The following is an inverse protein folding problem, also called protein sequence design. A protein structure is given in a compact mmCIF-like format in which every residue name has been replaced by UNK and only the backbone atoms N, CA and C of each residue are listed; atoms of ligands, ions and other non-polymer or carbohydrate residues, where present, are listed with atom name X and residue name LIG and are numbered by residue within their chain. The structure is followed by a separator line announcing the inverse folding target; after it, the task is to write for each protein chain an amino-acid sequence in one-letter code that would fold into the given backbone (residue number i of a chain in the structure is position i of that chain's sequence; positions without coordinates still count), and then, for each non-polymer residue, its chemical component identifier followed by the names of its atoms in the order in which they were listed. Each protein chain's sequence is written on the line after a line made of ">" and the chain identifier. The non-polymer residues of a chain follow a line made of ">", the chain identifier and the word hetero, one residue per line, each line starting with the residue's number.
data_IF_475656483241
#
_entry.id   IF_475656483241
#
_cell.length_a   1.000
_cell.length_b   1.000
_cell.length_c   1.000
_cell.angle_alpha   90.00
_cell.angle_beta   90.00
_cell.angle_gamma   90.00
#
_symmetry.space_group_name_H-M   'P 1'
#
loop_
_entity.id
_entity.type
_entity.pdbx_description
1 polymer ?
#
# COMPACT_ATOMS: atom_id res chain seq x y z
N UNK A 1 -34.83 -20.61 -44.63
CA UNK A 1 -35.99 -21.14 -43.95
C UNK A 1 -35.71 -19.95 -43.17
N UNK A 2 -37.03 -18.65 -43.16
CA UNK A 2 -36.89 -18.01 -42.04
C UNK A 2 -38.57 -18.31 -41.59
N UNK A 3 -38.33 -18.25 -40.13
CA UNK A 3 -39.41 -18.52 -39.55
C UNK A 3 -39.80 -17.35 -38.71
N UNK A 4 -40.91 -16.84 -39.09
CA UNK A 4 -41.77 -16.30 -38.59
C UNK A 4 -42.69 -16.36 -37.42
N UNK A 5 -43.00 -15.41 -36.28
CA UNK A 5 -43.98 -15.56 -35.79
C UNK A 5 -44.14 -14.46 -34.34
N UNK A 6 -45.06 -13.94 -33.80
CA UNK A 6 -45.31 -12.80 -33.39
C UNK A 6 -45.69 -12.96 -31.81
N UNK A 7 -45.93 -11.68 -31.04
CA UNK A 7 -46.98 -11.86 -30.30
C UNK A 7 -46.44 -11.46 -28.50
N UNK A 8 -46.98 -11.07 -27.43
CA UNK A 8 -47.91 -10.13 -27.06
C UNK A 8 -47.71 -9.25 -26.10
N UNK A 9 -48.01 -7.73 -26.36
CA UNK A 9 -48.06 -6.90 -25.32
C UNK A 9 -48.93 -7.10 -23.65
N UNK A 10 -48.44 -7.14 -23.05
CA UNK A 10 -49.11 -6.57 -21.40
C UNK A 10 -48.38 -5.84 -20.61
N UNK A 11 -49.08 -4.46 -20.97
CA UNK A 11 -48.96 -3.48 -19.82
C UNK A 11 -49.74 -3.91 -18.28
N UNK A 12 -48.86 -3.61 -16.97
CA UNK A 12 -49.66 -3.96 -15.52
C UNK A 12 -49.41 -2.44 -15.37
N UNK A 13 -50.26 -1.77 -14.99
CA UNK A 13 -50.68 -0.42 -14.20
C UNK A 13 -51.33 -1.08 -12.58
N UNK A 14 -50.64 -0.78 -11.58
CA UNK A 14 -51.21 -0.86 -10.36
C UNK A 14 -51.12 0.67 -9.28
N UNK A 15 -52.39 1.00 -8.72
CA UNK A 15 -52.45 1.94 -8.38
C UNK A 15 -52.02 2.21 -6.79
N UNK A 16 -52.35 3.85 -5.93
CA UNK A 16 -51.40 4.18 -5.29
C UNK A 16 -51.24 4.58 -4.20
N UNK A 17 -50.23 4.64 -3.31
CA UNK A 17 -49.79 5.11 -2.06
C UNK A 17 -49.25 6.74 -1.74
N UNK A 18 -49.40 7.00 -1.48
CA UNK A 18 -49.60 8.56 -0.48
C UNK A 18 -48.87 8.42 0.75
N UNK A 19 -47.78 8.74 0.93
CA UNK A 19 -46.84 9.59 2.35
C UNK A 19 -46.50 10.07 2.44
N UNK A 20 -46.46 11.43 2.88
CA UNK A 20 -45.38 12.86 3.27
C UNK A 20 -44.03 11.62 3.89
N UNK A 21 -43.31 12.70 4.01
CA UNK A 21 -42.66 13.42 5.02
C UNK A 21 -40.95 13.80 4.72
N UNK A 22 -41.04 15.10 4.65
CA UNK A 22 -39.44 15.46 5.28
C UNK A 22 -38.38 15.77 4.92
N UNK A 23 -37.94 16.29 4.06
CA UNK A 23 -36.14 16.61 4.24
C UNK A 23 -35.86 16.63 5.46
N UNK A 24 -34.88 16.26 5.83
CA UNK A 24 -33.37 16.84 5.74
C UNK A 24 -32.41 16.86 4.98
N UNK A 25 -31.97 18.23 4.89
CA UNK A 25 -30.59 18.17 3.82
C UNK A 25 -29.32 17.54 5.10
N UNK A 26 -28.75 16.97 4.48
CA UNK A 26 -27.46 16.01 4.80
C UNK A 26 -26.60 16.10 3.24
N UNK A 27 -25.91 17.21 2.88
CA UNK A 27 -24.35 17.19 3.13
C UNK A 27 -23.95 15.75 2.37
N UNK A 28 -23.02 16.23 1.28
CA UNK A 28 -21.14 15.53 0.87
C UNK A 28 -21.39 13.85 1.22
N UNK A 29 -22.12 13.02 0.75
CA UNK A 29 -21.48 11.85 0.06
C UNK A 29 -20.13 12.22 -0.72
N UNK A 30 -19.55 12.66 -0.24
CA UNK A 30 -18.24 12.51 -1.49
C UNK A 30 -18.29 11.02 -0.56
N UNK A 31 -18.23 10.29 -1.48
CA UNK A 31 -17.36 8.20 -2.00
C UNK A 31 -16.12 8.60 -0.91
N UNK A 32 -15.89 8.76 0.35
CA UNK A 32 -14.62 8.37 1.21
C UNK A 32 -14.12 7.00 1.23
N UNK A 33 -13.74 6.47 -0.11
CA UNK A 33 -13.43 5.54 -0.52
C UNK A 33 -12.25 4.78 0.79
N UNK A 34 -12.41 4.34 1.64
CA UNK A 34 -11.97 3.97 3.06
C UNK A 34 -10.28 3.44 2.27
N UNK A 35 -10.01 3.56 1.92
CA UNK A 35 -8.62 3.68 1.69
C UNK A 35 -7.78 3.62 2.66
N UNK A 36 -7.74 2.46 3.61
CA UNK A 36 -7.27 2.23 5.29
C UNK A 36 -5.66 2.76 5.19
N UNK A 37 -5.88 3.97 5.67
CA UNK A 37 -4.39 4.24 5.97
C UNK A 37 -3.53 3.43 6.34
N UNK A 38 -2.88 2.84 5.31
CA UNK A 38 -1.81 1.61 5.87
C UNK A 38 -0.53 3.03 7.25
N UNK A 39 -0.25 2.62 7.73
CA UNK A 39 0.77 2.96 8.50
C UNK A 39 2.17 1.86 8.91
N UNK A 40 3.53 2.95 9.02
CA UNK A 40 4.71 2.25 9.39
C UNK A 40 4.78 1.28 10.65
N UNK A 41 5.31 -0.26 10.80
CA UNK A 41 5.41 -0.70 12.05
C UNK A 41 6.06 -0.09 13.31
N UNK A 42 7.16 0.96 12.49
CA UNK A 42 8.17 1.09 12.84
C UNK A 42 8.20 2.82 13.61
N UNK A 43 7.66 3.51 12.74
CA UNK A 43 7.26 4.90 13.30
C UNK A 43 5.84 5.23 13.80
N UNK A 44 4.94 4.74 13.02
CA UNK A 44 3.96 4.63 12.76
C UNK A 44 3.08 5.58 12.08
N UNK A 45 4.05 6.44 11.71
CA UNK A 45 3.37 7.55 10.42
C UNK A 45 2.94 6.88 8.76
N UNK A 46 2.02 7.44 8.58
CA UNK A 46 1.34 7.10 7.18
C UNK A 46 2.23 6.81 6.21
N UNK A 47 1.96 5.91 5.64
CA UNK A 47 2.82 5.20 4.58
C UNK A 47 2.05 5.63 3.39
N UNK A 48 3.42 6.11 2.30
CA UNK A 48 2.93 6.46 1.09
C UNK A 48 2.33 5.19 -0.25
N UNK A 49 0.65 5.34 -0.84
CA UNK A 49 0.47 4.39 -1.32
C UNK A 49 1.71 3.21 -2.58
N UNK A 50 2.64 3.55 -2.56
CA UNK A 50 3.25 2.75 -3.52
C UNK A 50 4.81 2.67 -2.86
N UNK A 51 5.56 3.30 -2.11
CA UNK A 51 6.82 3.82 -1.60
C UNK A 51 6.77 2.84 0.37
N UNK A 52 6.31 1.79 0.16
CA UNK A 52 6.61 0.84 1.31
C UNK A 52 6.70 -0.39 0.93
N UNK A 53 7.96 -1.46 2.42
CA UNK A 53 8.04 -2.38 1.82
C UNK A 53 7.04 -3.14 2.93
N UNK A 54 6.35 -4.48 2.32
CA UNK A 54 5.77 -5.42 2.67
C UNK A 54 6.49 -6.37 3.45
N UNK A 55 5.95 -7.12 4.56
CA UNK A 55 6.56 -8.73 4.89
C UNK A 55 5.68 -9.54 4.20
N UNK A 56 6.04 -10.42 3.64
CA UNK A 56 5.47 -11.35 3.08
C UNK A 56 4.71 -12.30 4.07
N UNK A 57 5.61 -12.62 5.19
CA UNK A 57 5.19 -13.34 6.34
C UNK A 57 4.05 -12.73 7.03
N UNK A 58 4.02 -11.95 7.35
CA UNK A 58 3.12 -11.28 8.29
C UNK A 58 2.65 -9.81 7.37
N UNK A 59 1.31 -9.74 7.53
CA UNK A 59 1.06 -8.95 6.69
C UNK A 59 0.66 -7.27 7.64
N UNK A 60 0.55 -7.69 8.81
CA UNK A 60 0.73 -6.34 9.62
C UNK A 60 2.34 -5.88 9.77
N UNK A 61 3.84 -6.60 9.25
CA UNK A 61 4.78 -5.92 8.72
C UNK A 61 4.58 -5.28 7.66
N UNK A 62 4.58 -3.69 7.68
CA UNK A 62 4.59 -2.84 6.94
C UNK A 62 5.46 -1.80 6.97
N UNK A 63 5.94 -1.75 6.37
CA UNK A 63 7.72 0.02 6.97
C UNK A 63 7.83 0.85 5.55
N UNK A 64 8.06 1.70 6.02
CA UNK A 64 8.21 3.12 4.78
C UNK A 64 9.55 2.95 4.49
N UNK A 65 10.26 3.05 2.98
CA UNK A 65 11.87 3.53 2.92
C UNK A 65 12.28 3.98 4.03
N UNK A 66 12.52 5.16 4.61
CA UNK A 66 13.34 5.55 5.41
C UNK A 66 13.54 4.23 6.60
N UNK A 67 12.31 3.95 7.20
CA UNK A 67 12.42 2.54 8.40
C UNK A 67 13.40 1.37 7.90
N UNK A 68 12.88 0.98 6.35
CA UNK A 68 13.67 -0.45 5.70
C UNK A 68 15.01 0.03 5.76
N UNK A 69 15.31 1.47 5.22
CA UNK A 69 16.48 2.20 4.78
C UNK A 69 17.49 1.92 5.60
N UNK A 70 17.27 2.12 7.27
CA UNK A 70 17.56 2.52 8.41
C UNK A 70 18.25 0.83 8.75
N UNK A 71 17.19 0.09 8.41
CA UNK A 71 17.57 -1.12 9.25
C UNK A 71 18.27 -2.28 7.79
N UNK A 72 17.85 -1.91 6.70
CA UNK A 72 19.12 -2.43 5.75
C UNK A 72 20.88 -2.00 6.09
N UNK A 73 20.86 -0.74 6.32
CA UNK A 73 22.25 -0.51 6.82
C UNK A 73 23.16 -0.75 8.30
N UNK A 74 21.77 -0.91 8.98
CA UNK A 74 22.17 -1.39 10.49
C UNK A 74 22.42 -2.70 10.12
N UNK A 75 22.00 -4.35 9.31
CA UNK A 75 22.16 -5.56 9.03
C UNK A 75 23.57 -5.74 8.12
N UNK A 76 23.60 -4.64 7.30
CA UNK A 76 24.98 -4.46 6.31
C UNK A 76 24.53 -5.12 4.80
N UNK A 77 24.80 -3.81 4.51
CA UNK A 77 24.68 -3.77 2.93
C UNK A 77 26.09 -4.65 2.11
N UNK A 78 25.22 -6.19 2.42
CA UNK A 78 26.46 -7.44 1.72
C UNK A 78 26.00 -8.09 2.19
N UNK A 79 25.20 -8.53 3.56
CA UNK A 79 24.74 -10.07 4.42
C UNK A 79 23.44 -10.10 3.55
N UNK A 80 22.89 -11.06 4.23
CA UNK A 80 21.14 -11.60 3.98
C UNK A 80 20.56 -10.11 4.89
N UNK A 81 19.85 -9.83 4.02
CA UNK A 81 19.37 -8.64 4.88
C UNK A 81 17.69 -8.57 5.52
N UNK A 82 17.60 -9.17 6.70
CA UNK A 82 15.91 -9.65 7.14
C UNK A 82 14.83 -8.64 7.36
N UNK A 83 13.78 -9.15 8.14
CA UNK A 83 12.73 -8.31 7.65
C UNK A 83 12.96 -6.98 8.78
N UNK A 84 12.79 -5.93 8.33
CA UNK A 84 13.00 -4.66 9.26
C UNK A 84 12.02 -4.72 10.46
N UNK A 85 11.30 -5.44 10.96
CA UNK A 85 11.16 -5.95 12.39
C UNK A 85 12.05 -6.26 13.29
N UNK A 86 13.11 -7.08 12.86
CA UNK A 86 14.73 -7.82 13.59
C UNK A 86 13.89 -8.96 13.32
N UNK A 87 12.84 -9.39 13.03
CA UNK A 87 12.27 -11.64 13.26
C UNK A 87 12.85 -11.84 11.91
N UNK A 88 13.40 -13.09 11.74
CA UNK A 88 13.36 -14.33 10.90
C UNK A 88 12.07 -14.65 10.45
N UNK A 89 11.62 -13.62 9.70
CA UNK A 89 10.33 -13.96 9.02
C UNK A 89 10.16 -15.21 7.69
N UNK A 90 9.89 -16.19 8.07
CA UNK A 90 9.67 -17.38 6.64
C UNK A 90 8.88 -17.06 5.60
N UNK A 91 9.43 -17.41 4.48
CA UNK A 91 8.47 -17.24 3.19
C UNK A 91 7.14 -17.80 3.48
N UNK A 92 6.23 -17.66 3.33
CA UNK A 92 4.93 -18.24 3.01
C UNK A 92 4.64 -19.72 2.82
N UNK A 93 4.19 -21.00 3.21
CA UNK A 93 4.74 -21.47 3.10
C UNK A 93 5.70 -22.64 3.31
N UNK A 94 6.94 -21.96 3.68
CA UNK A 94 8.09 -22.46 3.86
C UNK A 94 9.04 -22.23 5.32
N UNK A 95 10.02 -22.77 5.44
CA UNK A 95 10.80 -22.50 6.94
C UNK A 95 11.91 -21.67 6.68
N UNK A 96 12.20 -21.33 5.21
CA UNK A 96 12.84 -20.28 4.97
C UNK A 96 13.08 -19.08 4.89
N UNK A 97 13.98 -18.17 5.97
CA UNK A 97 13.44 -16.69 6.19
C UNK A 97 13.64 -15.73 4.99
N UNK A 98 12.65 -14.97 5.05
CA UNK A 98 12.90 -13.48 3.98
C UNK A 98 13.54 -12.52 4.53
N UNK A 99 14.41 -13.07 3.30
CA UNK A 99 15.24 -11.67 3.00
C UNK A 99 15.20 -10.31 1.67
N UNK A 100 15.66 -9.37 1.62
CA UNK A 100 15.29 -8.26 0.67
C UNK A 100 16.26 -8.73 -0.44
N UNK A 101 15.67 -8.92 -1.53
CA UNK A 101 16.79 -9.22 -2.54
C UNK A 101 17.66 -8.16 -3.07
N UNK A 102 18.98 -8.10 -3.61
CA UNK A 102 20.13 -7.07 -4.18
C UNK A 102 19.72 -6.07 -4.76
N UNK A 103 18.52 -6.42 -5.62
CA UNK A 103 18.14 -5.32 -6.22
C UNK A 103 17.01 -4.14 -5.52
N UNK A 104 16.52 -4.71 -4.67
CA UNK A 104 15.21 -4.28 -3.75
C UNK A 104 16.15 -3.49 -2.72
N UNK A 105 17.45 -3.78 -2.30
CA UNK A 105 18.58 -2.82 -1.35
C UNK A 105 18.70 -1.66 -2.49
N UNK A 106 19.37 -2.46 -3.04
CA UNK A 106 19.77 -0.70 -4.16
C UNK A 106 18.86 0.04 -4.55
N UNK A 107 17.67 -0.40 -4.59
CA UNK A 107 16.71 0.33 -4.93
C UNK A 107 16.10 1.33 -4.07
N UNK A 108 16.21 1.05 -2.48
CA UNK A 108 15.72 1.59 -1.35
C UNK A 108 16.89 2.58 -0.85
N UNK A 109 17.81 1.76 -0.67
CA UNK A 109 19.54 2.50 -0.54
C UNK A 109 19.42 3.98 -1.93
N UNK A 110 19.07 3.57 -2.72
CA UNK A 110 18.87 4.97 -3.80
C UNK A 110 20.16 4.79 -4.51
N UNK A 111 20.98 3.57 -4.88
CA UNK A 111 22.22 3.95 -5.12
C UNK A 111 23.12 4.77 -4.33
N UNK A 112 22.72 5.28 -2.50
CA UNK A 112 23.73 6.32 -1.97
C UNK A 112 25.44 5.73 -2.34
N UNK A 113 26.19 5.36 -3.06
CA UNK A 113 26.73 6.51 -3.56
C UNK A 113 26.36 7.12 -4.30
N UNK A 114 26.10 7.81 -3.92
CA UNK A 114 26.26 9.59 -4.45
C UNK A 114 27.21 10.30 -3.86
N UNK A 115 28.38 10.04 -4.60
CA UNK A 115 29.62 10.53 -3.87
C UNK A 115 29.51 12.60 -3.94
N UNK A 116 28.47 12.67 -4.15
CA UNK A 116 28.31 14.42 -4.46
C UNK A 116 27.30 15.13 -3.61
N UNK A 117 27.34 14.42 -2.30
CA UNK A 117 27.00 15.46 -1.45
C UNK A 117 27.65 15.61 -0.05
N UNK A 118 29.04 15.66 0.06
CA UNK A 118 29.96 16.58 0.19
C UNK A 118 29.31 17.95 0.36
N UNK A 119 28.79 18.41 0.79
CA UNK A 119 28.33 20.28 0.86
C UNK A 119 29.93 20.73 0.92
N UNK A 120 30.54 21.27 0.44
CA UNK A 120 31.54 21.63 0.60
C UNK A 120 31.99 22.46 1.91
N UNK A 121 32.64 21.62 3.11
CA UNK A 121 33.38 22.34 4.11
C UNK A 121 34.69 22.93 3.60
N UNK A 122 34.30 24.26 3.42
CA UNK A 122 34.98 24.83 2.35
C UNK A 122 35.31 25.60 3.96
N UNK A 123 36.02 25.54 4.61
CA UNK A 123 37.40 26.31 5.80
C UNK A 123 38.09 26.83 4.50
N UNK A 124 38.04 28.34 4.75
CA UNK A 124 39.52 28.83 3.85
C UNK A 124 39.22 29.93 4.54
N UNK A 125 40.49 29.86 5.54
CA UNK A 125 41.12 31.22 6.23
C UNK A 125 41.00 31.27 7.50
#
# INVERSE_FOLDING_TARGET
>A
NPGSSQGTSVARRGPPISIKESAPSSLLETNVQSSETLKCTLCHERLEDTHFVQCPSISEHKFCFPCSRNSIKMQGAGSEVYCPSGKKCPLVGSNVPWAFMQGEIATILGGEVRPDMNIKKERDT
#
